data_IF_648542228066
#
_entry.id   IF_648542228066
#
_cell.length_a   1.000
_cell.length_b   1.000
_cell.length_c   1.000
_cell.angle_alpha   90.00
_cell.angle_beta   90.00
_cell.angle_gamma   90.00
#
_symmetry.space_group_name_H-M   'P 1'
#
loop_
_entity.id
_entity.type
_entity.pdbx_description
1 polymer ?
#
# COMPACT_ATOMS: atom_id res chain seq x y z
N UNK A 1 -10.86 -52.05 -25.98
CA UNK A 1 -11.35 -50.77 -26.43
C UNK A 1 -12.05 -50.01 -25.04
N UNK A 2 -12.18 -50.25 -24.46
CA UNK A 2 -12.86 -49.89 -22.80
C UNK A 2 -12.21 -49.40 -22.18
N UNK A 3 -10.95 -49.96 -22.16
CA UNK A 3 -10.02 -49.47 -21.72
C UNK A 3 -9.41 -47.97 -22.07
N UNK A 4 -9.48 -47.55 -23.00
CA UNK A 4 -9.02 -46.16 -23.79
C UNK A 4 -10.30 -45.40 -23.28
N UNK A 5 -11.26 -45.44 -23.06
CA UNK A 5 -12.15 -44.47 -22.86
C UNK A 5 -12.36 -44.03 -21.15
N UNK A 6 -11.90 -44.94 -20.36
CA UNK A 6 -11.37 -44.67 -18.57
C UNK A 6 -10.59 -43.74 -18.81
N UNK A 7 -9.34 -43.21 -19.33
CA UNK A 7 -7.95 -42.67 -19.23
C UNK A 7 -8.55 -41.56 -19.60
N UNK A 8 -9.71 -40.67 -20.58
CA UNK A 8 -10.29 -39.88 -21.43
C UNK A 8 -10.62 -39.06 -20.38
N UNK A 9 -11.38 -39.71 -19.36
CA UNK A 9 -12.30 -39.29 -18.40
C UNK A 9 -12.11 -38.65 -17.16
N UNK A 10 -10.68 -39.67 -16.60
CA UNK A 10 -9.80 -38.98 -15.72
C UNK A 10 -8.89 -37.91 -15.87
N UNK A 11 -8.52 -37.66 -17.22
CA UNK A 11 -7.79 -36.55 -17.57
C UNK A 11 -9.03 -35.15 -17.72
N UNK A 12 -10.29 -35.19 -17.58
CA UNK A 12 -11.04 -33.99 -18.00
C UNK A 12 -11.36 -33.97 -16.62
N UNK A 13 -11.06 -34.30 -15.19
CA UNK A 13 -11.60 -33.70 -13.92
C UNK A 13 -10.16 -32.89 -13.25
N UNK A 14 -8.65 -32.86 -13.86
CA UNK A 14 -7.58 -32.17 -13.47
C UNK A 14 -8.20 -30.71 -14.11
N UNK A 15 -8.85 -30.41 -14.83
CA UNK A 15 -8.68 -28.96 -15.14
C UNK A 15 -9.32 -27.88 -14.27
N UNK A 16 -9.78 -27.90 -12.96
CA UNK A 16 -10.56 -27.40 -12.19
C UNK A 16 -10.27 -26.12 -11.45
N UNK A 17 -8.82 -26.30 -11.28
CA UNK A 17 -8.18 -24.95 -10.37
C UNK A 17 -8.32 -23.47 -11.27
N UNK A 18 -8.97 -22.88 -11.21
CA UNK A 18 -9.11 -21.80 -11.66
C UNK A 18 -8.76 -21.03 -10.77
N UNK A 19 -7.47 -20.56 -10.79
CA UNK A 19 -6.97 -19.71 -9.52
C UNK A 19 -7.44 -18.49 -9.76
N UNK A 20 -8.02 -18.10 -8.83
CA UNK A 20 -8.81 -16.62 -8.84
C UNK A 20 -7.69 -16.06 -8.35
N UNK A 21 -7.12 -15.04 -9.38
CA UNK A 21 -6.32 -14.37 -9.52
C UNK A 21 -6.32 -13.39 -8.30
N UNK A 22 -5.56 -12.95 -6.99
CA UNK A 22 -5.87 -12.05 -6.36
C UNK A 22 -5.81 -10.45 -7.13
N UNK A 23 -6.90 -9.76 -6.55
CA UNK A 23 -7.01 -8.47 -7.01
C UNK A 23 -5.46 -7.21 -7.50
N UNK A 24 -5.56 -7.14 -8.81
CA UNK A 24 -4.40 -6.22 -8.73
C UNK A 24 -4.21 -5.37 -7.71
N UNK A 25 -2.39 -5.09 -6.93
CA UNK A 25 -2.46 -3.85 -6.08
C UNK A 25 -2.83 -2.48 -7.46
N UNK A 26 -3.62 -1.80 -5.98
CA UNK A 26 -3.62 0.03 -7.15
C UNK A 26 -2.42 0.85 -7.25
N UNK A 27 -2.12 0.93 -8.37
CA UNK A 27 -1.05 1.85 -8.36
C UNK A 27 -0.84 2.84 -7.39
N UNK A 28 0.93 2.89 -6.67
CA UNK A 28 1.01 4.09 -5.51
C UNK A 28 0.28 5.32 -5.95
N UNK A 29 0.40 6.15 -5.09
CA UNK A 29 0.53 7.43 -5.24
C UNK A 29 1.86 7.68 -5.09
N UNK A 30 2.54 8.71 -5.83
CA UNK A 30 3.96 8.97 -5.82
C UNK A 30 4.26 10.43 -5.49
N UNK A 31 5.33 10.54 -4.70
CA UNK A 31 5.68 12.32 -4.96
C UNK A 31 6.95 12.25 -4.10
N UNK A 32 7.34 13.56 -4.42
CA UNK A 32 8.32 13.86 -4.20
C UNK A 32 8.53 15.17 -2.84
N UNK A 33 9.09 14.57 -1.91
CA UNK A 33 8.91 16.25 -0.39
C UNK A 33 10.18 15.68 0.35
N UNK A 34 10.34 17.30 0.13
CA UNK A 34 11.83 17.72 0.96
C UNK A 34 12.09 17.05 2.71
N UNK A 35 13.20 16.62 2.47
CA UNK A 35 13.51 16.46 4.41
C UNK A 35 14.07 14.75 3.72
N UNK A 36 14.78 14.31 4.74
CA UNK A 36 15.12 13.11 4.73
C UNK A 36 14.20 12.29 5.10
N UNK A 37 14.89 11.07 4.83
CA UNK A 37 13.67 9.43 4.68
C UNK A 37 13.19 9.74 6.53
N UNK A 38 14.43 9.75 7.44
CA UNK A 38 13.81 9.32 8.79
C UNK A 38 12.52 10.89 9.15
N UNK A 39 13.49 12.54 8.47
CA UNK A 39 12.18 13.30 8.83
C UNK A 39 11.23 13.21 8.01
N UNK A 40 10.68 12.57 7.02
CA UNK A 40 9.34 11.94 6.06
C UNK A 40 8.95 10.86 7.10
N UNK A 41 9.21 10.08 7.61
CA UNK A 41 8.89 8.89 8.45
C UNK A 41 8.16 9.54 9.41
N UNK A 42 8.95 10.31 10.37
CA UNK A 42 8.34 10.98 11.17
C UNK A 42 7.35 11.59 11.07
N UNK A 43 7.22 12.82 10.06
CA UNK A 43 5.83 13.12 9.75
C UNK A 43 4.54 12.88 9.22
N UNK A 44 4.82 11.84 8.94
CA UNK A 44 4.19 10.72 7.96
C UNK A 44 3.24 9.71 8.94
N UNK A 45 4.00 9.71 10.32
CA UNK A 45 3.39 8.97 11.67
C UNK A 45 2.41 9.48 11.90
N UNK A 46 3.24 11.19 12.14
CA UNK A 46 2.07 12.26 13.23
C UNK A 46 0.61 12.31 12.52
N UNK A 47 1.06 12.60 11.32
CA UNK A 47 -0.18 12.96 10.05
C UNK A 47 -0.67 11.93 10.26
N UNK A 48 -0.62 10.46 10.13
CA UNK A 48 -1.47 9.25 10.22
C UNK A 48 -2.12 9.32 11.90
N UNK A 49 -1.49 9.45 12.98
CA UNK A 49 -2.12 9.29 13.98
C UNK A 49 -2.74 10.63 14.56
N UNK A 50 -2.68 11.95 13.66
CA UNK A 50 -3.64 12.84 14.26
C UNK A 50 -4.72 12.16 13.40
N UNK A 51 -4.78 11.73 12.28
CA UNK A 51 -6.00 11.26 11.86
C UNK A 51 -6.58 9.82 12.05
N UNK A 52 -6.45 9.78 13.42
CA UNK A 52 -6.76 7.98 14.12
C UNK A 52 -6.48 7.04 13.52
N UNK A 53 -5.17 7.19 12.84
CA UNK A 53 -4.67 5.82 12.60
C UNK A 53 -3.72 5.26 13.47
N UNK A 54 -3.56 4.11 14.08
CA UNK A 54 -2.37 2.79 14.82
C UNK A 54 -1.31 2.72 13.61
N UNK A 55 -0.13 3.11 14.04
CA UNK A 55 0.64 2.68 13.49
C UNK A 55 1.13 1.13 13.91
N UNK A 56 1.21 0.18 13.10
CA UNK A 56 1.13 -1.30 13.04
C UNK A 56 2.38 -1.25 12.91
N UNK A 57 2.96 -1.34 12.17
CA UNK A 57 4.59 -1.43 12.18
C UNK A 57 5.82 0.06 11.17
N UNK A 58 6.70 0.22 11.87
CA UNK A 58 7.43 0.70 11.25
C UNK A 58 8.64 0.46 11.47
N UNK A 59 9.17 0.76 10.20
CA UNK A 59 10.67 0.32 9.68
C UNK A 59 11.43 1.82 9.34
N UNK A 60 12.51 2.17 10.02
CA UNK A 60 13.58 3.05 9.39
C UNK A 60 14.53 2.71 8.49
N UNK A 61 15.13 1.18 8.53
CA UNK A 61 15.68 1.21 7.67
C UNK A 61 15.52 0.80 6.31
N UNK A 62 13.93 0.14 6.53
CA UNK A 62 13.21 0.09 5.20
C UNK A 62 12.55 0.91 4.45
N UNK A 63 12.50 2.31 5.29
CA UNK A 63 11.45 3.39 5.19
C UNK A 63 10.11 2.99 5.29
N UNK A 64 9.65 1.97 5.70
CA UNK A 64 8.10 1.30 5.83
C UNK A 64 7.48 2.24 6.96
N UNK A 65 6.53 2.37 6.59
CA UNK A 65 5.16 2.15 7.14
C UNK A 65 3.83 1.89 7.35
N UNK A 66 3.16 1.10 8.01
CA UNK A 66 2.02 0.06 7.71
C UNK A 66 0.77 0.77 9.18
N UNK A 67 -0.49 1.12 8.69
CA UNK A 67 -1.23 2.10 9.94
C UNK A 67 -2.48 1.52 9.13
N UNK A 68 -3.32 1.24 10.37
CA UNK A 68 -4.70 1.07 10.30
C UNK A 68 -5.76 1.92 10.93
N UNK A 69 -7.22 2.09 10.33
CA UNK A 69 -8.05 2.50 11.05
C UNK A 69 -8.92 1.68 11.48
N UNK A 70 -9.63 1.77 12.57
CA UNK A 70 -10.46 0.57 12.61
C UNK A 70 -11.85 0.72 12.61
N UNK A 71 -12.07 2.01 12.49
CA UNK A 71 -13.47 2.15 11.65
C UNK A 71 -14.12 1.45 10.42
N UNK A 72 -15.45 1.32 10.41
CA UNK A 72 -15.87 0.45 9.68
C UNK A 72 -15.96 1.20 8.23
N UNK A 73 -15.61 0.31 7.56
CA UNK A 73 -14.88 -1.31 6.65
C UNK A 73 -13.66 -1.36 7.18
N UNK A 74 -13.00 -0.25 7.46
CA UNK A 74 -11.49 -0.73 7.60
C UNK A 74 -11.05 -0.06 6.86
N UNK A 75 -9.44 0.92 7.32
CA UNK A 75 -8.86 1.30 6.27
C UNK A 75 -7.42 1.16 7.07
N UNK A 76 -6.57 0.68 5.88
CA UNK A 76 -5.15 0.64 5.75
C UNK A 76 -4.50 0.92 4.79
N UNK A 77 -3.31 1.97 5.51
CA UNK A 77 -2.42 2.40 4.34
C UNK A 77 -0.98 2.30 4.80
N UNK A 78 -0.30 1.61 3.56
CA UNK A 78 1.03 1.57 3.46
C UNK A 78 1.73 2.34 2.97
N UNK A 79 2.92 3.03 3.23
CA UNK A 79 3.82 4.24 2.87
C UNK A 79 5.07 3.43 2.80
N UNK A 80 5.64 4.15 1.59
CA UNK A 80 7.68 3.78 1.61
C UNK A 80 8.05 4.77 1.34
N UNK A 81 9.20 4.78 2.19
CA UNK A 81 9.85 6.46 1.92
C UNK A 81 11.21 6.22 1.50
N UNK A 82 12.05 6.79 0.36
CA UNK A 82 13.23 6.28 -0.33
C UNK A 82 13.58 7.76 -0.24
N UNK A 83 15.11 7.66 -0.52
CA UNK A 83 16.35 8.86 -0.44
C UNK A 83 16.29 8.93 -1.86
N UNK A 84 15.86 10.85 -2.23
CA UNK A 84 16.03 10.85 -3.62
C UNK A 84 17.40 12.27 -3.67
N UNK A 85 17.65 12.36 -4.78
CA UNK A 85 18.65 13.54 -5.15
C UNK A 85 18.68 14.72 -4.22
N UNK A 86 16.99 15.05 -4.47
CA UNK A 86 16.59 16.07 -3.71
C UNK A 86 15.01 15.75 -2.76
N UNK A 87 15.72 15.71 -1.41
CA UNK A 87 14.44 14.85 -0.58
C UNK A 87 14.22 13.81 -0.65
N UNK A 88 13.36 13.08 -0.36
CA UNK A 88 12.81 11.72 -0.39
C UNK A 88 11.66 11.97 -0.99
N UNK A 89 11.70 10.43 -1.95
CA UNK A 89 10.69 9.77 -2.73
C UNK A 89 9.84 8.78 -2.25
N UNK A 90 8.00 9.10 -1.97
CA UNK A 90 6.98 8.44 -1.30
C UNK A 90 6.16 8.12 -2.09
N UNK A 91 6.34 6.87 -1.98
CA UNK A 91 5.22 5.92 -2.02
C UNK A 91 4.03 5.87 -1.36
N UNK A 92 2.77 5.55 -1.85
CA UNK A 92 1.75 5.43 -0.87
C UNK A 92 0.40 5.01 -1.45
N UNK A 93 0.24 3.67 -0.82
CA UNK A 93 -1.18 2.66 -1.22
C UNK A 93 -2.10 2.31 -0.40
N UNK A 94 -3.31 2.40 -0.25
CA UNK A 94 -4.63 1.90 0.62
C UNK A 94 -5.03 1.03 -0.04
N UNK A 95 -5.92 0.46 1.13
CA UNK A 95 -7.21 -0.31 0.95
C UNK A 95 -8.22 0.08 1.99
N UNK A 96 -9.48 -0.11 1.24
CA UNK A 96 -10.80 0.46 2.36
C UNK A 96 -11.09 -0.97 2.38
N UNK A 97 -11.65 -1.58 3.37
CA UNK A 97 -12.33 -3.16 3.36
C UNK A 97 -11.86 -4.37 2.49
N UNK A 98 -10.60 -3.78 2.86
CA UNK A 98 -9.86 -4.65 1.63
C UNK A 98 -9.49 -4.56 0.45
N UNK A 99 -10.07 -3.65 -0.19
CA UNK A 99 -9.98 -3.10 -1.52
C UNK A 99 -8.96 -1.95 -2.06
N UNK A 100 -8.65 -2.39 -3.07
CA UNK A 100 -7.44 -1.11 -3.28
C UNK A 100 -8.05 0.09 -3.44
N UNK A 101 -7.65 1.64 -2.72
CA UNK A 101 -7.90 3.03 -3.23
C UNK A 101 -7.25 3.30 -4.09
N UNK A 102 -7.79 4.41 -5.74
CA UNK A 102 -7.33 4.66 -6.45
C UNK A 102 -6.28 5.62 -6.19
N UNK A 103 -5.10 5.78 -6.62
CA UNK A 103 -4.16 6.71 -6.17
C UNK A 103 -4.74 8.23 -6.13
N UNK A 104 -5.11 8.21 -6.89
CA UNK A 104 -6.19 10.16 -6.66
C UNK A 104 -6.35 10.61 -5.54
N UNK A 105 -6.87 9.55 -4.52
CA UNK A 105 -7.62 9.89 -3.18
C UNK A 105 -6.51 9.75 -2.46
N UNK A 106 -5.05 9.67 -2.88
CA UNK A 106 -4.13 10.05 -1.84
C UNK A 106 -3.52 10.67 -1.93
N UNK A 107 -3.83 11.45 -3.03
CA UNK A 107 -2.73 12.89 -3.50
C UNK A 107 -2.89 13.95 -2.60
N UNK A 108 -4.34 13.92 -1.65
CA UNK A 108 -4.47 15.20 -0.42
C UNK A 108 -3.10 14.99 1.02
N UNK A 109 -3.24 13.30 0.68
CA UNK A 109 -2.08 13.11 1.88
C UNK A 109 -0.58 13.59 1.61
N UNK A 110 -0.05 13.27 0.17
CA UNK A 110 1.12 13.39 -0.70
C UNK A 110 1.15 15.30 -0.23
N UNK A 111 0.27 16.10 -0.23
CA UNK A 111 0.10 17.62 -0.75
C UNK A 111 -0.04 17.75 0.98
N UNK A 112 -0.46 16.91 1.77
CA UNK A 112 -0.53 17.91 3.73
C UNK A 112 1.19 17.51 3.35
N UNK A 113 1.74 16.28 3.56
CA UNK A 113 2.95 15.99 4.32
C UNK A 113 4.44 16.37 3.29
N UNK A 114 4.17 17.21 2.13
CA UNK A 114 4.71 18.32 1.63
C UNK A 114 4.63 19.58 2.03
N UNK A 115 3.75 20.16 2.58
CA UNK A 115 3.20 21.25 2.78
C UNK A 115 3.71 20.73 4.69
N UNK A 116 4.06 20.47 5.15
CA UNK A 116 4.19 20.27 6.32
C UNK A 116 5.62 20.30 6.05
N UNK A 117 6.31 19.77 5.47
CA UNK A 117 7.70 19.30 5.68
C UNK A 117 8.22 20.58 4.65
N UNK A 118 8.14 21.29 3.90
CA UNK A 118 8.03 22.44 3.53
C UNK A 118 8.18 23.96 4.43
N UNK A 119 7.09 23.96 5.84
CA UNK A 119 6.98 24.62 6.54
C UNK A 119 7.94 24.43 7.57
N UNK A 120 9.04 23.81 7.97
CA UNK A 120 9.37 23.63 8.99
C UNK A 120 10.93 24.19 8.99
N UNK A 121 11.15 24.82 7.56
CA UNK A 121 12.37 25.97 7.37
C UNK A 121 11.50 27.82 8.18
#
# INVERSE_FOLDING_TARGET
MRRWLSGIVLMLLLGGCASMAPPEPAEPATGNVPGSVTEVLDESMALLMERGYVIRHADADLGRIEAVLGRWPGYRIRLEVRSAERGSRVEMTAQRGGYPLPSDLLEPWLMTLRSRLGSGL
#
